data_IF_778344288601
#
_entry.id   IF_778344288601
#
_cell.length_a   1.000
_cell.length_b   1.000
_cell.length_c   1.000
_cell.angle_alpha   90.00
_cell.angle_beta   90.00
_cell.angle_gamma   90.00
#
_symmetry.space_group_name_H-M   'P 1'
#
loop_
_entity.id
_entity.type
_entity.pdbx_description
1 polymer ?
#
# COMPACT_ATOMS: atom_id res chain seq x y z
N UNK A 1 -22.34 19.17 16.41
CA UNK A 1 -21.23 19.16 16.90
C UNK A 1 -20.33 19.40 16.11
N UNK A 2 -19.39 20.19 16.48
CA UNK A 2 -18.19 21.01 15.92
C UNK A 2 -17.30 20.19 14.66
N UNK A 3 -17.21 20.51 14.04
CA UNK A 3 -15.87 19.56 13.03
C UNK A 3 -14.49 19.22 14.10
N UNK A 4 -13.83 19.03 14.66
CA UNK A 4 -12.37 18.82 15.33
C UNK A 4 -11.05 19.43 14.59
N UNK A 5 -10.71 20.48 14.18
CA UNK A 5 -9.92 20.81 13.48
C UNK A 5 -8.69 20.80 13.51
N UNK A 6 -8.10 20.32 14.60
CA UNK A 6 -7.09 19.69 15.14
C UNK A 6 -7.23 18.17 15.59
N UNK A 7 -5.95 17.66 15.19
CA UNK A 7 -5.74 15.96 16.38
C UNK A 7 -4.30 16.29 16.99
N UNK A 8 -4.61 15.17 17.68
CA UNK A 8 -3.33 14.99 18.66
C UNK A 8 -2.60 13.99 17.72
N UNK A 9 -0.94 14.10 18.03
CA UNK A 9 -0.16 12.52 18.11
C UNK A 9 -1.06 11.30 18.15
N UNK A 10 -1.85 10.88 19.45
CA UNK A 10 -2.50 10.06 20.07
C UNK A 10 -3.52 9.69 19.08
N UNK A 11 -4.75 10.45 19.12
CA UNK A 11 -5.44 10.62 17.70
C UNK A 11 -5.38 10.46 16.19
N UNK A 12 -3.84 10.71 15.61
CA UNK A 12 -3.76 10.11 14.43
C UNK A 12 -3.21 9.02 14.05
N UNK A 13 -2.04 8.38 15.40
CA UNK A 13 -1.88 7.04 15.58
C UNK A 13 -3.02 5.83 15.48
N UNK A 14 -3.95 6.35 16.35
CA UNK A 14 -4.87 5.76 16.42
C UNK A 14 -5.76 5.35 15.14
N UNK A 15 -6.21 6.90 14.55
CA UNK A 15 -6.90 6.80 12.74
C UNK A 15 -5.93 5.58 12.25
N UNK A 16 -4.45 5.79 12.09
CA UNK A 16 -3.53 4.94 11.25
C UNK A 16 -3.72 3.72 11.76
N UNK A 17 -4.06 3.23 12.70
CA UNK A 17 -3.50 1.80 13.54
C UNK A 17 -2.21 1.82 13.56
N UNK A 18 -0.80 3.09 13.86
CA UNK A 18 -0.13 2.89 14.20
C UNK A 18 0.24 3.13 15.66
N UNK A 19 1.84 2.88 15.62
CA UNK A 19 2.42 3.64 16.93
C UNK A 19 2.55 5.08 17.05
N UNK A 20 2.62 5.79 17.82
CA UNK A 20 3.16 7.27 18.34
C UNK A 20 4.42 7.55 17.87
N UNK A 21 5.13 6.41 17.89
CA UNK A 21 6.17 6.37 17.78
C UNK A 21 6.70 6.96 16.11
N UNK A 22 5.66 6.22 15.30
CA UNK A 22 6.09 6.56 13.95
C UNK A 22 5.27 7.32 13.24
N UNK A 23 4.51 7.70 14.16
CA UNK A 23 4.34 9.85 13.96
C UNK A 23 5.03 10.88 14.14
N UNK A 24 6.04 10.40 15.12
CA UNK A 24 7.07 11.50 15.02
C UNK A 24 8.36 10.76 14.12
N UNK A 25 8.20 9.51 13.84
CA UNK A 25 9.16 9.35 12.77
C UNK A 25 8.70 9.99 11.08
N UNK A 26 7.90 10.17 10.60
CA UNK A 26 7.32 10.50 9.41
C UNK A 26 7.36 12.13 9.94
N UNK A 27 7.28 12.59 11.44
CA UNK A 27 7.42 14.43 11.48
C UNK A 27 9.06 14.37 11.36
N UNK A 28 9.63 13.84 11.73
CA UNK A 28 11.37 13.96 11.80
C UNK A 28 11.65 13.95 10.11
N UNK A 29 11.26 13.03 9.54
CA UNK A 29 11.95 12.83 7.85
C UNK A 29 10.89 14.12 7.24
N UNK A 30 10.24 14.79 7.51
CA UNK A 30 9.80 15.76 6.66
C UNK A 30 8.00 15.54 5.90
N UNK A 31 8.02 14.30 6.42
CA UNK A 31 6.63 13.71 5.27
C UNK A 31 5.49 14.12 5.77
N UNK A 32 5.42 14.37 7.04
CA UNK A 32 3.91 14.68 8.09
C UNK A 32 4.20 16.20 8.85
N UNK A 33 3.58 17.34 8.35
CA UNK A 33 3.73 18.67 8.82
C UNK A 33 2.91 18.79 10.17
N UNK A 34 3.13 19.61 10.87
CA UNK A 34 2.20 20.12 12.05
C UNK A 34 2.18 21.82 11.86
N UNK A 35 1.11 21.72 12.40
CA UNK A 35 0.81 23.08 12.66
C UNK A 35 1.83 23.87 13.32
N UNK A 36 1.88 25.02 12.86
CA UNK A 36 3.41 26.02 13.65
C UNK A 36 2.49 26.85 14.46
N UNK A 37 3.13 27.48 15.15
CA UNK A 37 2.59 28.63 15.96
C UNK A 37 2.06 28.15 17.29
N UNK A 38 1.87 26.88 18.01
CA UNK A 38 0.91 26.51 19.00
C UNK A 38 2.05 25.53 20.05
N UNK A 39 2.15 26.02 21.01
CA UNK A 39 3.22 24.75 22.03
C UNK A 39 3.25 23.86 21.66
N UNK A 40 2.11 22.95 21.10
CA UNK A 40 1.84 21.17 21.38
C UNK A 40 1.78 20.66 19.90
N UNK A 41 2.05 20.28 19.74
CA UNK A 41 2.24 19.12 18.21
C UNK A 41 0.36 19.21 17.77
N UNK A 42 0.19 19.24 17.28
CA UNK A 42 -0.94 18.93 16.31
C UNK A 42 -1.18 19.27 14.81
N UNK A 43 -1.95 18.48 14.48
CA UNK A 43 -1.98 18.24 12.99
C UNK A 43 -3.99 18.53 12.32
N UNK A 44 -3.32 19.49 11.14
CA UNK A 44 -4.65 19.92 10.48
C UNK A 44 -5.61 18.88 10.31
N UNK A 45 -6.71 18.82 10.53
CA UNK A 45 -7.31 17.56 10.01
C UNK A 45 -7.80 17.53 8.68
N UNK A 46 -8.10 18.38 8.20
CA UNK A 46 -8.24 18.99 6.53
C UNK A 46 -6.74 18.35 5.73
N UNK A 47 -5.32 18.79 6.41
CA UNK A 47 -4.14 18.26 5.73
C UNK A 47 -4.49 16.65 5.35
N UNK A 48 -4.46 16.01 6.88
CA UNK A 48 -4.50 14.73 7.01
C UNK A 48 -5.46 14.04 5.96
N UNK A 49 -6.91 14.37 6.20
CA UNK A 49 -8.04 13.81 4.82
C UNK A 49 -6.90 13.51 3.52
N UNK A 50 -6.04 14.78 2.72
CA UNK A 50 -5.72 15.13 1.70
C UNK A 50 -4.53 14.16 1.80
N UNK A 51 -3.99 13.83 2.37
CA UNK A 51 -2.85 12.50 2.45
C UNK A 51 -3.23 11.35 2.50
N UNK A 52 -4.53 11.20 2.84
CA UNK A 52 -5.00 9.95 3.38
C UNK A 52 -5.78 9.67 1.34
N UNK A 53 -6.29 10.85 1.25
CA UNK A 53 -7.02 11.06 -0.40
C UNK A 53 -5.86 10.46 -1.34
N UNK A 54 -4.95 11.44 -1.15
CA UNK A 54 -3.86 11.08 -2.02
C UNK A 54 -2.68 10.30 -2.04
N UNK A 55 -2.89 9.04 -2.71
CA UNK A 55 -1.77 7.62 -2.66
C UNK A 55 -0.67 8.19 -2.78
N UNK A 56 -0.16 8.12 -1.46
CA UNK A 56 1.21 8.56 -1.31
C UNK A 56 2.14 7.27 -1.28
N UNK A 57 2.19 7.39 -2.79
CA UNK A 57 3.47 6.02 -2.50
C UNK A 57 5.05 6.48 -2.95
N UNK A 58 5.67 7.59 -1.76
CA UNK A 58 6.97 7.67 -1.15
C UNK A 58 7.73 6.46 -1.22
N UNK A 59 7.85 5.89 -2.28
CA UNK A 59 9.11 4.71 -2.53
C UNK A 59 10.33 5.30 -2.32
N UNK A 60 11.19 4.93 -1.61
CA UNK A 60 12.77 5.21 -2.09
C UNK A 60 12.94 4.90 -3.26
N UNK A 61 13.89 5.18 -3.96
CA UNK A 61 14.37 4.51 -5.36
C UNK A 61 14.98 3.08 -5.08
N UNK A 62 15.04 2.69 -4.11
CA UNK A 62 15.75 1.32 -3.83
C UNK A 62 14.14 0.37 -3.53
N UNK A 63 13.60 1.09 -2.84
CA UNK A 63 12.07 0.24 -2.77
C UNK A 63 11.39 0.11 -3.86
N UNK A 64 11.74 1.05 -4.55
CA UNK A 64 10.88 0.92 -6.02
C UNK A 64 11.29 0.22 -6.83
N UNK A 65 12.64 -0.23 -6.61
CA UNK A 65 13.31 -0.93 -7.75
C UNK A 65 12.99 -2.53 -7.45
N UNK A 66 13.15 -2.73 -5.82
CA UNK A 66 12.80 -3.77 -5.32
C UNK A 66 11.15 -4.46 -5.71
N UNK A 67 9.94 -3.34 -5.41
CA UNK A 67 9.17 -3.74 -6.02
C UNK A 67 9.03 -3.68 -7.46
N UNK A 68 9.47 -3.17 -8.24
CA UNK A 68 9.30 -3.50 -9.91
C UNK A 68 10.18 -4.52 -9.77
N UNK A 69 11.11 -5.39 -9.53
CA UNK A 69 11.86 -6.58 -9.77
C UNK A 69 10.76 -7.85 -9.13
N UNK A 70 10.16 -7.89 -7.82
CA UNK A 70 9.21 -8.24 -7.48
C UNK A 70 7.95 -8.39 -8.38
N UNK A 71 7.40 -7.66 -8.67
CA UNK A 71 6.21 -7.68 -9.73
C UNK A 71 6.67 -7.84 -10.95
N UNK A 72 8.13 -8.05 -11.80
CA UNK A 72 8.48 -8.82 -12.56
C UNK A 72 8.53 -10.11 -12.52
N UNK A 73 9.06 -10.48 -11.19
CA UNK A 73 9.03 -12.32 -11.28
C UNK A 73 8.08 -12.76 -10.74
N UNK A 74 6.40 -11.66 -10.06
CA UNK A 74 5.13 -12.86 -9.97
C UNK A 74 4.67 -12.65 -11.31
N UNK A 75 4.83 -11.62 -12.39
CA UNK A 75 4.42 -11.47 -13.70
C UNK A 75 4.95 -12.98 -14.12
N UNK A 76 6.02 -13.35 -14.29
CA UNK A 76 6.85 -14.23 -15.04
C UNK A 76 5.83 -15.50 -14.67
N UNK A 77 6.19 -15.89 -13.37
CA UNK A 77 5.61 -17.13 -12.44
C UNK A 77 4.28 -16.89 -12.86
N UNK A 78 3.29 -15.97 -13.05
CA UNK A 78 1.78 -16.18 -13.95
C UNK A 78 1.90 -16.60 -14.94
N UNK A 79 2.76 -16.40 -15.94
CA UNK A 79 3.27 -16.34 -17.09
C UNK A 79 2.76 -17.96 -17.03
N UNK A 80 4.30 -18.64 -17.13
CA UNK A 80 4.53 -19.80 -16.64
C UNK A 80 3.20 -20.77 -16.16
N UNK A 81 2.81 -20.45 -15.28
CA UNK A 81 1.72 -20.72 -14.36
C UNK A 81 0.50 -21.28 -15.33
N UNK A 82 0.32 -20.39 -16.45
CA UNK A 82 -0.85 -20.17 -17.26
C UNK A 82 -0.50 -20.88 -18.49
N UNK A 83 1.07 -21.20 -18.93
CA UNK A 83 1.30 -22.28 -19.98
C UNK A 83 1.10 -23.70 -19.52
N UNK A 84 1.33 -23.65 -18.16
CA UNK A 84 1.54 -25.17 -17.83
C UNK A 84 -0.28 -25.76 -17.48
N UNK A 85 -1.00 -24.78 -17.66
CA UNK A 85 -2.31 -25.15 -16.91
C UNK A 85 -2.55 -24.90 -18.14
N UNK A 86 -2.81 -24.20 -19.88
CA UNK A 86 -3.11 -24.48 -21.01
C UNK A 86 -3.09 -25.55 -21.33
N UNK A 87 -1.38 -26.43 -21.41
CA UNK A 87 -0.86 -27.45 -21.88
C UNK A 87 -1.43 -29.02 -21.13
N UNK A 88 -1.85 -28.85 -19.49
CA UNK A 88 -3.30 -30.20 -18.95
C UNK A 88 -4.19 -30.43 -19.92
N UNK A 89 -5.11 -28.76 -19.91
CA UNK A 89 -6.27 -28.35 -20.64
C UNK A 89 -6.39 -28.98 -21.90
N UNK A 90 -5.28 -28.84 -22.29
CA UNK A 90 -4.91 -29.64 -23.70
C UNK A 90 -4.90 -31.06 -23.73
N UNK A 91 -4.19 -31.50 -22.95
CA UNK A 91 -3.69 -33.07 -22.83
C UNK A 91 -4.95 -33.80 -22.07
N UNK A 92 -6.00 -32.66 -21.26
CA UNK A 92 -7.03 -33.18 -20.38
C UNK A 92 -8.06 -33.11 -21.51
N UNK A 93 -8.54 -32.52 -22.55
CA UNK A 93 -9.43 -32.42 -23.52
C UNK A 93 -9.01 -33.64 -25.08
N UNK A 94 -7.42 -33.78 -24.80
CA UNK A 94 -7.09 -35.17 -25.74
C UNK A 94 -7.81 -36.27 -25.01
N UNK A 95 -7.73 -36.88 -24.15
CA UNK A 95 -7.64 -38.28 -23.13
C UNK A 95 -10.06 -38.01 -22.81
N UNK A 96 -10.20 -36.99 -22.81
CA UNK A 96 -11.63 -36.93 -23.30
C UNK A 96 -12.20 -37.63 -24.51
N UNK A 97 -11.57 -37.10 -25.14
CA UNK A 97 -11.97 -37.29 -26.88
C UNK A 97 -11.63 -38.60 -26.95
N UNK A 98 -11.08 -39.65 -26.68
CA UNK A 98 -10.36 -40.98 -26.57
C UNK A 98 -11.54 -42.06 -25.73
N UNK A 99 -12.26 -40.74 -24.49
CA UNK A 99 -13.18 -42.06 -23.98
C UNK A 99 -14.59 -41.66 -24.58
N UNK A 100 -14.63 -40.73 -25.46
CA UNK A 100 -15.73 -40.02 -25.93
C UNK A 100 -16.03 -40.83 -27.53
N UNK A 101 -15.30 -41.37 -27.79
CA UNK A 101 -15.03 -42.27 -29.13
C UNK A 101 -15.05 -43.73 -28.67
#
# INVERSE_FOLDING_TARGET
MGEKILITKKELAERWGVTTKHIDDLRRQGILQTVKGIPTVRFNIQYIKELEETKVEKYSPIEFRRIERELKEAREELRVLKEILININIESNKALKIIIN
#
